data_IF_520389207588
#
_entry.id   IF_520389207588
#
_cell.length_a   1.000
_cell.length_b   1.000
_cell.length_c   1.000
_cell.angle_alpha   90.00
_cell.angle_beta   90.00
_cell.angle_gamma   90.00
#
_symmetry.space_group_name_H-M   'P 1'
#
loop_
_entity.id
_entity.type
_entity.pdbx_description
1 polymer ?
#
# COMPACT_ATOMS: atom_id res chain seq x y z
N UNK A 1 -54.96 -24.28 46.64
CA UNK A 1 -55.32 -22.80 45.88
C UNK A 1 -54.71 -22.24 46.90
N UNK A 2 -54.35 -20.72 46.67
CA UNK A 2 -53.39 -20.39 45.48
C UNK A 2 -52.17 -19.70 46.09
N UNK A 3 -50.91 -19.19 45.36
CA UNK A 3 -50.54 -19.52 43.78
C UNK A 3 -49.27 -19.30 43.71
N UNK A 4 -48.56 -20.02 42.54
CA UNK A 4 -47.45 -19.57 42.51
C UNK A 4 -47.30 -18.42 41.56
N UNK A 5 -46.96 -16.97 41.50
CA UNK A 5 -46.26 -16.78 40.29
C UNK A 5 -45.08 -17.08 39.70
N UNK A 6 -45.75 -17.61 38.11
CA UNK A 6 -44.54 -17.58 37.21
C UNK A 6 -43.88 -16.03 36.70
N UNK A 7 -42.83 -15.63 36.73
CA UNK A 7 -42.26 -14.59 35.81
C UNK A 7 -41.55 -15.50 34.52
N UNK A 8 -42.73 -15.93 34.02
CA UNK A 8 -42.01 -16.31 32.24
C UNK A 8 -41.77 -15.17 31.65
N UNK A 9 -40.74 -15.18 31.31
CA UNK A 9 -40.49 -13.84 30.49
C UNK A 9 -40.55 -14.79 29.25
N UNK A 10 -41.34 -13.62 27.91
CA UNK A 10 -42.29 -14.21 27.47
C UNK A 10 -41.18 -13.99 25.75
N UNK A 11 -39.87 -13.81 25.70
CA UNK A 11 -39.20 -13.99 24.14
C UNK A 11 -38.60 -15.35 24.01
N UNK A 12 -38.02 -15.28 25.12
CA UNK A 12 -36.35 -16.88 24.86
C UNK A 12 -36.78 -17.96 25.65
N UNK A 13 -37.89 -18.35 26.49
CA UNK A 13 -38.26 -19.98 26.59
C UNK A 13 -36.97 -20.78 27.59
N UNK A 14 -36.81 -19.88 28.60
CA UNK A 14 -36.10 -20.70 30.01
C UNK A 14 -36.50 -20.33 30.74
N UNK A 15 -36.95 -21.65 31.78
CA UNK A 15 -37.51 -21.10 33.27
C UNK A 15 -36.63 -21.35 34.24
N UNK A 16 -36.16 -20.93 34.95
CA UNK A 16 -35.35 -21.47 36.30
C UNK A 16 -36.35 -22.18 37.63
N UNK A 17 -36.27 -23.47 37.49
CA UNK A 17 -36.80 -23.88 39.27
C UNK A 17 -35.50 -24.17 39.89
N UNK A 18 -35.48 -23.58 41.23
CA UNK A 18 -34.90 -23.59 41.85
C UNK A 18 -34.72 -25.03 42.63
N UNK A 19 -33.81 -26.35 42.57
CA UNK A 19 -34.07 -27.60 43.03
C UNK A 19 -33.58 -27.63 44.64
N UNK A 20 -34.07 -28.37 45.22
CA UNK A 20 -33.56 -27.93 47.11
C UNK A 20 -33.80 -29.65 46.77
N UNK A 21 -32.77 -30.15 47.78
CA UNK A 21 -32.39 -31.79 47.80
C UNK A 21 -33.10 -32.36 48.56
N UNK A 22 -33.49 -33.48 47.99
CA UNK A 22 -34.24 -34.74 48.60
C UNK A 22 -34.92 -35.95 47.85
N UNK A 23 -34.88 -35.96 46.63
CA UNK A 23 -35.91 -37.45 46.25
C UNK A 23 -35.05 -38.12 45.60
N UNK A 24 -34.54 -39.44 45.90
CA UNK A 24 -33.98 -40.25 45.23
C UNK A 24 -35.26 -41.10 44.14
N UNK A 25 -34.55 -41.20 42.62
CA UNK A 25 -35.51 -41.73 42.09
C UNK A 25 -34.49 -43.07 40.98
N UNK A 26 -35.06 -44.25 41.31
CA UNK A 26 -34.59 -45.61 40.95
C UNK A 26 -34.88 -45.54 39.26
N UNK A 27 -33.44 -45.20 38.89
CA UNK A 27 -33.27 -45.27 37.26
C UNK A 27 -33.09 -46.37 36.63
N UNK A 28 -33.60 -46.91 35.54
CA UNK A 28 -33.77 -48.00 34.59
C UNK A 28 -32.39 -48.00 33.51
N UNK A 29 -31.60 -48.85 33.11
CA UNK A 29 -30.07 -48.96 33.19
C UNK A 29 -29.74 -48.39 31.48
N UNK A 30 -31.09 -47.69 30.94
CA UNK A 30 -30.87 -47.39 29.62
C UNK A 30 -30.43 -45.62 29.43
N UNK A 31 -30.48 -45.20 30.45
CA UNK A 31 -30.68 -43.94 31.06
C UNK A 31 -28.90 -43.46 31.33
N UNK A 32 -28.34 -44.53 31.68
CA UNK A 32 -26.91 -44.52 32.66
C UNK A 32 -25.56 -44.19 31.50
N UNK A 33 -25.89 -44.92 30.37
CA UNK A 33 -25.17 -44.36 29.18
C UNK A 33 -25.21 -43.51 28.69
N UNK A 34 -25.92 -42.29 28.35
CA UNK A 34 -26.51 -40.83 27.57
C UNK A 34 -25.56 -39.95 28.97
N UNK A 35 -25.87 -40.28 30.45
CA UNK A 35 -25.04 -39.51 31.43
C UNK A 35 -23.90 -39.21 31.68
N UNK A 36 -23.34 -40.81 31.21
CA UNK A 36 -21.86 -40.83 31.67
C UNK A 36 -20.86 -40.45 30.66
N UNK A 37 -21.27 -40.07 29.23
CA UNK A 37 -20.72 -39.59 27.78
C UNK A 37 -21.01 -38.19 27.96
N UNK A 38 -21.51 -37.76 28.71
CA UNK A 38 -21.88 -35.88 28.95
C UNK A 38 -21.12 -35.39 30.05
N UNK A 39 -20.69 -36.29 31.21
CA UNK A 39 -20.29 -35.57 32.39
C UNK A 39 -19.02 -35.54 32.30
N UNK A 40 -18.05 -36.32 31.17
CA UNK A 40 -16.65 -36.76 30.97
C UNK A 40 -16.66 -35.79 30.08
N UNK A 41 -17.20 -35.23 29.27
CA UNK A 41 -16.58 -34.31 28.38
C UNK A 41 -16.50 -32.87 29.06
N UNK A 42 -17.07 -32.56 30.39
CA UNK A 42 -16.82 -30.97 31.11
C UNK A 42 -16.20 -31.15 32.33
N UNK A 43 -15.50 -32.14 32.34
CA UNK A 43 -14.15 -32.19 33.42
C UNK A 43 -13.07 -31.96 32.35
N UNK A 44 -12.77 -32.58 30.35
CA UNK A 44 -11.95 -32.37 29.79
C UNK A 44 -12.20 -30.96 29.18
N UNK A 45 -12.99 -30.01 28.99
CA UNK A 45 -13.10 -28.89 28.66
C UNK A 45 -12.61 -27.46 29.77
N UNK A 46 -13.04 -27.86 31.07
CA UNK A 46 -12.35 -27.37 32.36
C UNK A 46 -10.65 -27.60 32.85
N UNK A 47 -10.48 -28.84 32.21
CA UNK A 47 -8.94 -29.16 32.53
C UNK A 47 -8.30 -28.84 31.66
N UNK A 48 -8.80 -28.33 30.51
CA UNK A 48 -7.60 -27.93 29.48
C UNK A 48 -7.96 -26.49 28.98
N UNK A 49 -8.45 -25.89 30.20
CA UNK A 49 -8.11 -24.26 29.66
C UNK A 49 -7.44 -24.04 31.21
N UNK A 50 -6.17 -24.70 31.51
CA UNK A 50 -5.41 -24.72 32.49
C UNK A 50 -3.90 -23.82 31.63
N UNK A 51 -3.96 -22.55 31.26
CA UNK A 51 -2.66 -22.29 31.14
C UNK A 51 -1.60 -22.68 29.99
N UNK A 52 -1.99 -22.95 28.66
CA UNK A 52 -0.73 -22.30 27.67
C UNK A 52 -0.42 -21.16 27.88
N UNK A 53 0.09 -20.65 28.97
CA UNK A 53 1.02 -19.84 29.33
C UNK A 53 2.70 -20.77 28.26
N UNK A 54 2.39 -20.64 27.21
CA UNK A 54 3.89 -20.36 26.17
C UNK A 54 4.24 -19.07 27.83
N UNK A 55 5.01 -19.52 28.45
CA UNK A 55 6.53 -19.67 29.49
C UNK A 55 7.30 -18.91 27.96
N UNK A 56 7.10 -18.46 27.17
CA UNK A 56 8.24 -17.70 26.50
C UNK A 56 9.06 -17.11 27.55
N UNK A 57 10.36 -17.82 27.85
CA UNK A 57 11.72 -17.05 28.14
C UNK A 57 11.69 -15.84 28.01
N UNK A 58 11.71 -15.01 28.76
CA UNK A 58 11.63 -13.18 28.41
C UNK A 58 12.90 -13.35 27.82
N UNK A 59 12.18 -13.52 26.58
CA UNK A 59 13.14 -13.13 25.27
C UNK A 59 14.83 -12.30 26.34
N UNK A 60 15.61 -12.90 26.33
CA UNK A 60 16.80 -11.64 26.62
C UNK A 60 17.12 -10.49 26.32
N UNK A 61 16.47 -9.83 27.71
CA UNK A 61 16.83 -8.25 27.31
C UNK A 61 17.70 -7.82 26.15
N UNK A 62 17.32 -7.49 25.51
CA UNK A 62 18.56 -6.63 24.33
C UNK A 62 19.03 -5.78 24.55
N UNK A 63 20.55 -6.01 24.88
CA UNK A 63 21.37 -4.89 25.27
C UNK A 63 21.76 -3.77 24.59
N UNK A 64 21.71 -2.63 25.43
CA UNK A 64 21.40 -1.43 24.22
C UNK A 64 22.38 -0.48 24.67
N UNK A 65 23.72 -0.50 23.42
CA UNK A 65 24.89 0.30 23.46
C UNK A 65 24.41 1.82 22.97
N UNK A 66 25.25 3.08 23.58
CA UNK A 66 25.55 3.97 22.77
C UNK A 66 25.62 4.29 21.57
N UNK A 67 24.70 4.77 20.18
CA UNK A 67 24.74 4.36 19.32
C UNK A 67 23.50 3.76 18.48
N UNK A 68 23.23 2.69 19.78
CA UNK A 68 22.09 1.84 18.88
C UNK A 68 21.13 2.10 18.42
N UNK A 69 20.22 2.28 17.44
CA UNK A 69 18.81 2.05 17.03
C UNK A 69 18.11 1.33 18.17
N UNK A 70 16.61 2.02 18.58
CA UNK A 70 15.69 1.39 18.83
C UNK A 70 14.22 1.72 18.10
N UNK A 71 13.67 0.59 17.59
CA UNK A 71 12.35 0.84 16.77
C UNK A 71 11.38 1.13 17.95
N UNK A 72 10.40 1.79 17.42
CA UNK A 72 9.29 2.01 18.16
C UNK A 72 8.50 0.64 17.99
N UNK A 73 7.67 0.42 19.77
CA UNK A 73 7.56 -0.64 20.06
C UNK A 73 8.22 -1.94 20.67
N UNK A 74 9.63 -1.49 20.38
CA UNK A 74 10.64 -2.92 21.12
C UNK A 74 10.16 -2.54 22.90
N UNK A 75 10.48 -3.92 23.18
CA UNK A 75 10.12 -4.04 24.62
C UNK A 75 11.72 -4.72 24.99
N UNK A 76 11.28 -4.88 26.62
CA UNK A 76 12.65 -5.59 27.16
C UNK A 76 13.71 -5.11 26.69
N UNK A 77 14.14 -4.32 26.73
CA UNK A 77 14.91 -3.43 26.40
C UNK A 77 16.33 -3.00 27.72
N UNK A 78 17.46 -3.45 27.66
CA UNK A 78 18.38 -2.90 28.77
C UNK A 78 18.99 -1.98 28.50
N UNK A 79 18.87 -1.03 29.25
CA UNK A 79 19.99 0.60 29.12
C UNK A 79 21.03 0.28 29.88
N UNK A 80 21.14 -0.45 30.68
CA UNK A 80 22.06 -0.68 32.03
C UNK A 80 23.27 -0.01 31.09
N UNK A 81 24.16 -0.52 29.95
CA UNK A 81 25.40 -0.09 29.60
C UNK A 81 25.00 1.01 28.24
N UNK A 82 24.17 1.95 29.07
CA UNK A 82 24.27 2.89 28.80
C UNK A 82 24.40 4.33 30.05
N UNK A 83 25.25 3.35 31.26
CA UNK A 83 25.16 4.00 32.45
C UNK A 83 26.62 4.24 32.60
N UNK A 84 27.24 5.27 33.15
CA UNK A 84 28.17 5.35 33.64
C UNK A 84 28.74 4.28 34.98
N UNK A 85 29.68 3.63 34.71
CA UNK A 85 30.10 2.84 35.91
C UNK A 85 30.35 3.54 37.26
N UNK A 86 29.58 3.04 38.20
CA UNK A 86 29.20 3.83 40.00
C UNK A 86 28.74 4.69 39.67
N UNK A 87 28.10 5.31 38.67
CA UNK A 87 26.60 6.25 38.67
C UNK A 87 25.15 6.03 38.85
N UNK A 88 24.42 6.82 38.91
CA UNK A 88 22.95 6.58 39.17
C UNK A 88 22.34 5.79 38.18
N UNK A 89 21.64 5.00 37.98
CA UNK A 89 20.48 4.45 36.99
C UNK A 89 19.97 5.04 36.07
N UNK A 90 20.31 5.23 34.54
CA UNK A 90 19.32 5.69 33.64
C UNK A 90 17.59 6.16 34.21
N UNK A 91 17.36 7.23 34.23
CA UNK A 91 15.77 7.55 34.88
C UNK A 91 14.99 8.24 33.56
N UNK A 92 15.70 8.50 32.35
CA UNK A 92 14.69 8.44 31.24
C UNK A 92 15.60 8.72 30.27
N UNK A 93 14.94 8.76 28.92
CA UNK A 93 15.77 9.14 27.83
C UNK A 93 14.92 10.55 27.40
N UNK A 94 16.12 11.80 26.81
CA UNK A 94 15.74 13.01 26.56
C UNK A 94 16.08 12.81 25.23
N UNK A 95 15.02 13.68 24.52
CA UNK A 95 15.24 14.24 22.90
C UNK A 95 15.09 16.01 23.27
N UNK A 96 15.68 15.81 22.45
CA UNK A 96 16.58 18.10 22.69
C UNK A 96 16.48 18.23 20.89
N UNK A 97 16.26 19.51 20.86
CA UNK A 97 16.42 20.35 19.85
C UNK A 97 17.12 20.06 18.81
N UNK A 98 17.37 20.11 17.39
CA UNK A 98 18.52 20.05 16.82
C UNK A 98 19.59 19.02 17.04
N UNK A 99 19.62 17.55 17.87
CA UNK A 99 20.21 17.06 18.78
C UNK A 99 21.53 17.53 19.64
N UNK A 100 20.71 18.83 20.32
CA UNK A 100 21.83 19.89 21.23
C UNK A 100 21.31 19.75 22.52
N UNK A 101 22.40 19.00 23.52
CA UNK A 101 21.89 18.89 25.08
C UNK A 101 21.87 20.65 25.67
N UNK A 102 22.33 21.70 24.81
CA UNK A 102 21.94 22.72 25.72
C UNK A 102 20.79 23.77 25.28
N UNK A 103 20.10 22.80 24.36
CA UNK A 103 18.67 23.45 23.66
C UNK A 103 17.67 23.22 24.32
N UNK A 104 16.44 23.18 24.10
CA UNK A 104 15.18 22.81 24.89
C UNK A 104 15.15 21.38 24.71
N UNK A 105 14.41 20.97 25.79
CA UNK A 105 13.90 19.35 25.73
C UNK A 105 12.52 19.39 24.98
N UNK A 106 12.48 18.64 23.93
CA UNK A 106 11.21 18.23 22.88
C UNK A 106 10.56 17.24 23.50
N UNK A 107 11.08 16.38 24.45
CA UNK A 107 10.17 14.76 24.50
C UNK A 107 11.16 14.00 25.62
N UNK A 108 10.60 13.84 26.74
CA UNK A 108 11.37 12.46 27.68
C UNK A 108 10.29 11.66 27.80
N UNK A 109 10.98 10.47 27.82
CA UNK A 109 10.99 9.45 27.98
C UNK A 109 11.33 8.96 29.78
N UNK A 110 10.42 8.53 30.50
CA UNK A 110 10.63 8.07 31.72
C UNK A 110 11.15 6.64 31.83
N UNK A 111 12.34 6.16 32.23
CA UNK A 111 12.93 4.61 32.83
C UNK A 111 12.56 4.94 34.40
N UNK A 112 12.20 3.70 34.70
CA UNK A 112 11.43 3.25 35.70
C UNK A 112 12.16 2.33 35.96
N UNK A 113 12.71 0.68 35.10
CA UNK A 113 13.64 0.12 35.37
C UNK A 113 14.64 0.01 34.11
N UNK A 114 16.23 0.14 34.31
CA UNK A 114 16.66 0.58 32.69
C UNK A 114 17.35 -1.43 32.48
N UNK A 115 17.13 -2.18 33.24
CA UNK A 115 17.07 -3.45 32.78
C UNK A 115 15.81 -3.77 31.94
N UNK A 116 14.76 -3.20 31.97
CA UNK A 116 13.92 -3.72 31.09
C UNK A 116 12.94 -2.47 30.79
N UNK A 117 13.37 -2.39 29.89
CA UNK A 117 12.21 -0.84 29.28
C UNK A 117 11.79 -0.96 28.35
N UNK A 118 10.41 -0.72 27.66
CA UNK A 118 9.33 -0.65 26.43
C UNK A 118 9.49 0.91 25.83
N UNK A 119 9.39 1.13 25.02
CA UNK A 119 9.53 2.40 24.25
C UNK A 119 8.57 1.97 22.81
N UNK A 120 7.08 2.60 23.83
CA UNK A 120 5.98 2.63 23.42
C UNK A 120 5.69 4.21 22.47
N UNK A 121 4.97 4.11 21.62
CA UNK A 121 5.02 4.86 20.63
C UNK A 121 3.66 6.12 21.32
N UNK A 122 3.26 6.04 22.35
CA UNK A 122 2.95 7.15 23.16
C UNK A 122 3.43 8.13 23.82
N UNK A 123 4.82 7.15 23.83
CA UNK A 123 5.49 8.01 24.68
C UNK A 123 7.03 8.34 23.96
N UNK A 124 6.74 8.49 22.45
CA UNK A 124 8.05 9.27 21.59
C UNK A 124 6.81 9.91 21.18
N UNK A 125 5.78 10.16 20.49
CA UNK A 125 4.53 11.30 20.08
C UNK A 125 5.39 11.27 18.64
N UNK A 126 5.87 12.26 18.20
CA UNK A 126 6.06 12.56 16.57
C UNK A 126 7.66 12.86 16.91
N UNK A 127 8.23 12.59 17.86
CA UNK A 127 9.34 12.74 18.13
C UNK A 127 10.91 11.92 18.22
N UNK A 128 10.61 11.62 16.72
CA UNK A 128 11.82 10.10 16.66
C UNK A 128 13.28 11.07 16.29
N UNK A 129 14.19 10.50 16.81
CA UNK A 129 16.04 10.91 16.35
C UNK A 129 16.55 10.27 17.63
N UNK A 130 17.28 11.73 18.00
CA UNK A 130 18.57 11.16 19.01
C UNK A 130 18.10 11.30 20.28
N UNK A 131 17.95 10.27 21.14
CA UNK A 131 17.59 10.54 22.87
C UNK A 131 19.08 10.10 23.24
N UNK A 132 19.05 10.81 24.64
CA UNK A 132 20.52 10.50 25.53
C UNK A 132 20.20 10.23 26.70
N UNK A 133 21.41 9.83 27.54
CA UNK A 133 20.60 8.85 28.32
C UNK A 133 20.55 10.52 29.72
N UNK A 134 19.83 10.01 30.15
CA UNK A 134 19.69 10.99 31.07
C UNK A 134 18.96 10.70 33.03
N UNK A 135 19.95 11.35 33.87
CA UNK A 135 19.84 10.50 35.37
C UNK A 135 19.06 11.56 36.15
N UNK A 136 18.62 11.68 36.96
CA UNK A 136 18.11 12.61 38.01
C UNK A 136 19.20 13.68 38.88
N UNK A 137 20.17 12.56 39.23
CA UNK A 137 21.22 13.47 40.24
C UNK A 137 21.95 13.90 39.51
N UNK A 138 22.44 13.12 38.18
CA UNK A 138 24.19 13.55 37.38
C UNK A 138 23.50 14.46 36.37
N UNK A 139 22.24 14.64 35.99
CA UNK A 139 21.71 15.82 34.29
C UNK A 139 21.90 14.49 33.18
N UNK A 140 22.13 15.16 32.18
CA UNK A 140 22.36 14.31 30.74
C UNK A 140 23.77 14.03 30.11
N UNK A 141 23.53 12.79 29.99
CA UNK A 141 25.14 12.64 29.36
C UNK A 141 25.17 12.94 27.96
N UNK A 142 25.56 13.75 27.40
CA UNK A 142 25.79 13.96 25.44
C UNK A 142 26.62 13.34 25.01
N UNK A 143 27.71 11.96 25.51
CA UNK A 143 28.14 11.11 25.00
C UNK A 143 27.54 9.72 24.78
N UNK A 144 26.22 9.44 25.95
CA UNK A 144 25.48 8.33 25.54
C UNK A 144 24.12 8.43 25.11
N UNK A 145 23.77 8.10 23.70
CA UNK A 145 22.66 8.27 23.30
C UNK A 145 22.48 6.85 22.53
N UNK A 146 21.25 7.15 22.42
CA UNK A 146 20.19 6.30 21.34
C UNK A 146 19.39 6.63 20.23
N UNK A 147 19.24 6.00 19.05
CA UNK A 147 18.45 6.71 18.03
C UNK A 147 16.90 5.91 18.02
N UNK A 148 16.39 6.23 18.25
CA UNK A 148 14.39 6.06 18.59
C UNK A 148 13.97 6.24 17.20
N UNK A 149 13.47 5.38 16.57
CA UNK A 149 12.94 5.50 14.94
C UNK A 149 11.69 4.52 14.87
N UNK A 150 10.84 4.90 13.72
CA UNK A 150 9.70 4.06 13.17
C UNK A 150 10.20 3.11 12.31
N UNK A 151 9.45 1.84 12.85
CA UNK A 151 9.71 0.77 11.46
C UNK A 151 8.44 0.56 10.69
N UNK A 152 8.69 2.13 10.10
CA UNK A 152 7.87 2.15 8.52
C UNK A 152 7.89 1.07 7.52
N UNK A 153 6.98 0.80 7.04
CA UNK A 153 6.77 -0.17 5.67
C UNK A 153 5.41 -0.02 4.83
N UNK A 154 6.12 0.59 3.52
CA UNK A 154 5.12 0.63 3.10
C UNK A 154 5.50 0.33 1.36
N UNK A 155 5.10 -0.53 0.33
CA UNK A 155 5.16 -1.25 -1.09
C UNK A 155 4.21 -0.40 -2.09
N UNK A 156 4.89 -0.95 -3.26
CA UNK A 156 4.49 -0.04 -4.52
C UNK A 156 4.55 -1.15 -5.00
N UNK A 157 3.88 -1.74 -6.91
CA UNK A 157 3.77 -2.66 -7.86
C UNK A 157 4.17 -2.08 -8.47
N UNK A 158 5.31 -2.58 -9.24
CA UNK A 158 5.92 -1.61 -10.25
C UNK A 158 6.51 -2.47 -11.63
N UNK A 159 6.27 -1.89 -12.78
CA UNK A 159 7.13 -2.76 -14.12
C UNK A 159 8.15 -3.32 -13.46
N UNK A 160 8.50 -4.34 -13.95
CA UNK A 160 9.97 -5.31 -13.53
C UNK A 160 11.35 -4.56 -14.08
N UNK A 161 12.25 -4.81 -13.90
CA UNK A 161 13.24 -4.36 -14.13
C UNK A 161 13.71 -3.95 -15.81
N UNK A 162 14.50 -3.04 -16.27
CA UNK A 162 14.87 -1.60 -16.03
C UNK A 162 13.90 -1.02 -15.65
N UNK A 163 12.79 -0.98 -15.15
CA UNK A 163 10.94 0.03 -15.82
C UNK A 163 10.78 0.37 -14.03
N UNK A 164 11.92 -0.24 -13.20
CA UNK A 164 11.00 0.20 -11.76
C UNK A 164 10.55 1.62 -11.27
N UNK A 165 10.80 2.51 -12.32
CA UNK A 165 10.14 4.00 -11.42
C UNK A 165 8.80 3.89 -12.00
N UNK A 166 8.12 2.92 -12.84
CA UNK A 166 7.03 3.44 -13.48
C UNK A 166 6.08 1.91 -12.49
N UNK A 167 4.78 3.08 -11.69
CA UNK A 167 4.11 2.30 -10.34
C UNK A 167 2.81 1.95 -11.72
N UNK A 168 2.66 0.39 -11.05
CA UNK A 168 1.46 0.23 -12.19
C UNK A 168 0.21 0.92 -11.76
N UNK A 169 0.01 1.33 -9.92
CA UNK A 169 -0.79 2.15 -9.69
C UNK A 169 -1.15 3.75 -10.52
N UNK A 170 -0.22 3.94 -11.14
CA UNK A 170 -0.25 5.26 -12.71
C UNK A 170 -0.94 4.63 -13.53
N UNK A 171 -1.07 3.38 -14.19
CA UNK A 171 -1.42 2.62 -15.04
C UNK A 171 -3.03 2.45 -15.12
N UNK A 172 -3.72 2.77 -16.56
CA UNK A 172 -5.15 2.16 -16.55
C UNK A 172 -5.31 1.40 -16.70
N UNK A 173 -4.49 0.21 -17.78
CA UNK A 173 -4.36 -0.67 -18.41
C UNK A 173 -3.05 -1.13 -18.44
N UNK A 174 -2.94 -2.52 -17.88
CA UNK A 174 -2.16 -3.15 -17.91
C UNK A 174 -1.91 -4.78 -19.10
N UNK A 175 -1.15 -5.28 -20.12
CA UNK A 175 -1.15 -6.16 -21.07
C UNK A 175 -1.57 -7.65 -19.29
N UNK A 176 -2.23 -8.32 -19.81
CA UNK A 176 -1.48 -9.92 -18.86
C UNK A 176 -0.26 -10.44 -18.90
N UNK A 177 0.47 -10.35 -19.90
CA UNK A 177 2.15 -10.48 -19.78
C UNK A 177 2.86 -9.68 -19.75
N UNK A 178 2.57 -8.79 -18.55
CA UNK A 178 3.58 -7.69 -18.16
C UNK A 178 3.98 -8.11 -16.69
N UNK A 179 5.61 -8.16 -17.32
CA UNK A 179 6.42 -8.54 -15.81
C UNK A 179 6.16 -7.27 -14.87
N UNK A 180 5.99 -7.87 -13.60
CA UNK A 180 5.95 -6.69 -12.38
C UNK A 180 6.91 -7.45 -11.11
N UNK A 181 7.24 -6.68 -10.81
CA UNK A 181 8.01 -6.82 -9.27
C UNK A 181 7.39 -5.78 -7.91
N UNK A 182 7.71 -5.81 -7.06
CA UNK A 182 7.08 -5.37 -5.79
C UNK A 182 8.38 -4.67 -5.29
N UNK A 183 8.37 -3.27 -5.31
CA UNK A 183 9.15 -2.03 -4.39
C UNK A 183 8.63 -1.88 -2.86
N UNK A 184 9.74 -2.36 -2.03
CA UNK A 184 9.50 -2.78 -0.79
C UNK A 184 9.82 -1.00 -0.04
N UNK A 185 9.47 -0.32 0.60
CA UNK A 185 10.31 0.92 1.05
C UNK A 185 9.95 0.92 3.07
N UNK A 186 10.90 0.70 3.33
CA UNK A 186 11.42 0.67 4.24
C UNK A 186 13.18 1.66 5.10
N UNK A 187 12.62 2.91 5.13
CA UNK A 187 13.83 3.20 5.43
C UNK A 187 14.84 3.07 7.05
N UNK A 188 13.82 3.49 7.89
CA UNK A 188 14.71 3.30 9.23
C UNK A 188 15.11 1.98 9.12
N UNK A 189 14.50 0.65 8.57
CA UNK A 189 14.61 -0.77 9.16
C UNK A 189 15.56 -1.14 8.02
N UNK A 190 15.45 -0.81 6.56
CA UNK A 190 16.31 -1.38 6.21
C UNK A 190 17.91 -0.65 5.97
N UNK A 191 18.08 0.40 6.64
CA UNK A 191 19.20 1.30 6.70
C UNK A 191 20.19 0.55 7.69
N UNK A 192 18.98 1.06 9.37
CA UNK A 192 19.62 0.89 10.69
C UNK A 192 19.46 -0.86 11.61
N UNK A 193 18.70 -1.74 10.79
CA UNK A 193 18.41 -2.94 11.76
C UNK A 193 19.53 -3.67 11.43
N UNK A 194 19.97 -3.95 12.59
CA UNK A 194 20.53 -5.41 11.97
C UNK A 194 20.44 -6.55 13.55
N UNK A 195 20.51 -7.33 13.67
CA UNK A 195 20.73 -8.88 14.44
C UNK A 195 21.77 -9.50 14.13
N UNK A 196 22.87 -9.71 15.07
CA UNK A 196 23.93 -10.10 14.38
C UNK A 196 24.58 -10.68 13.05
N UNK A 197 23.73 -9.44 12.35
CA UNK A 197 24.60 -9.06 10.86
C UNK A 197 22.87 -9.72 10.07
N UNK A 198 22.03 -10.02 10.52
CA UNK A 198 20.49 -10.74 9.81
C UNK A 198 20.04 -9.33 9.74
N UNK A 199 19.17 -9.21 8.54
CA UNK A 199 18.04 -8.17 8.33
C UNK A 199 17.01 -8.60 8.71
N UNK A 200 16.03 -7.63 8.85
CA UNK A 200 14.47 -8.09 8.85
C UNK A 200 13.97 -8.23 7.66
N UNK A 201 12.81 -9.10 7.83
CA UNK A 201 12.54 -9.67 6.75
C UNK A 201 10.62 -9.08 6.58
N UNK A 202 10.44 -9.49 5.40
CA UNK A 202 8.86 -9.36 5.05
C UNK A 202 8.33 -10.24 3.88
N UNK A 203 6.97 -10.73 4.76
CA UNK A 203 6.31 -11.57 3.08
C UNK A 203 5.53 -10.99 2.77
N UNK A 204 5.50 -10.68 1.16
CA UNK A 204 4.46 -10.25 0.60
C UNK A 204 3.39 -11.40 0.35
N UNK A 205 2.07 -10.75 0.50
CA UNK A 205 1.10 -11.76 0.53
C UNK A 205 0.25 -11.16 -0.62
N UNK A 206 -0.04 -11.89 -1.36
CA UNK A 206 -1.47 -12.01 -2.54
C UNK A 206 -2.56 -12.42 -1.58
N UNK A 207 -3.67 -11.90 -1.54
CA UNK A 207 -5.14 -12.28 -1.11
C UNK A 207 -6.11 -11.88 -2.58
N UNK A 208 -6.22 -13.74 -2.52
CA UNK A 208 -7.06 -13.35 -3.81
C UNK A 208 -8.76 -13.07 -3.81
N UNK A 209 -9.46 -13.06 -4.22
CA UNK A 209 -11.07 -12.55 -4.51
C UNK A 209 -11.56 -13.61 -3.36
N UNK A 210 -11.43 -14.36 -3.04
CA UNK A 210 -12.64 -15.58 -2.67
C UNK A 210 -11.67 -15.19 -0.67
N UNK A 211 -10.59 -14.13 -0.64
CA UNK A 211 -9.64 -13.97 0.50
C UNK A 211 -8.63 -15.11 0.96
N UNK A 212 -8.14 -15.66 0.12
CA UNK A 212 -6.77 -17.09 -0.06
C UNK A 212 -5.54 -16.16 -0.30
N UNK A 213 -4.62 -16.20 0.59
CA UNK A 213 -3.57 -15.84 1.03
C UNK A 213 -2.22 -16.89 0.57
N UNK A 214 -1.25 -15.97 -0.27
CA UNK A 214 -0.02 -16.93 -0.93
C UNK A 214 0.93 -15.79 -1.26
N UNK A 215 2.41 -16.09 -1.06
CA UNK A 215 3.39 -15.87 -0.82
C UNK A 215 4.20 -15.92 -2.21
N UNK A 216 3.24 -17.27 -2.88
CA UNK A 216 3.88 -17.48 -4.40
C UNK A 216 2.96 -16.98 -5.34
N UNK A 217 3.40 -16.44 -6.65
CA UNK A 217 2.68 -15.85 -7.37
C UNK A 217 3.38 -16.49 -8.74
N UNK A 218 3.09 -17.48 -9.57
CA UNK A 218 3.35 -18.12 -10.79
C UNK A 218 4.65 -18.67 -10.50
N UNK A 219 6.20 -17.97 -10.80
CA UNK A 219 7.07 -18.41 -10.44
C UNK A 219 8.17 -17.79 -9.40
N UNK A 220 7.58 -16.87 -8.75
CA UNK A 220 7.84 -15.42 -8.11
C UNK A 220 7.77 -16.30 -6.30
N UNK A 221 8.86 -16.43 -5.39
CA UNK A 221 8.25 -16.59 -4.01
C UNK A 221 8.81 -15.36 -3.44
N UNK A 222 7.63 -14.79 -2.92
CA UNK A 222 7.72 -13.23 -2.41
C UNK A 222 7.92 -13.92 -0.47
N UNK A 223 8.40 -14.77 -0.03
CA UNK A 223 8.23 -14.77 1.43
C UNK A 223 9.74 -14.73 1.38
N UNK A 224 9.99 -14.21 2.87
CA UNK A 224 11.13 -13.50 3.55
C UNK A 224 11.86 -13.03 2.43
N UNK A 225 11.36 -11.92 2.61
CA UNK A 225 12.51 -11.11 1.52
C UNK A 225 12.67 -9.88 2.79
N UNK A 226 14.53 -9.85 2.68
CA UNK A 226 15.54 -9.06 3.58
C UNK A 226 15.26 -8.07 3.40
N UNK A 227 14.96 -6.99 4.32
CA UNK A 227 15.45 -5.29 4.12
C UNK A 227 16.80 -5.22 3.98
N UNK A 228 16.98 -5.13 3.07
CA UNK A 228 19.21 -5.35 3.35
C UNK A 228 19.27 -3.22 2.53
N UNK A 229 18.57 -2.23 2.23
CA UNK A 229 18.63 -1.27 2.26
C UNK A 229 16.99 -0.60 2.64
N UNK A 230 17.29 0.96 2.73
CA UNK A 230 15.56 1.56 2.39
C UNK A 230 14.46 1.00 1.15
N UNK A 231 14.80 0.73 0.34
CA UNK A 231 14.17 0.15 -0.72
C UNK A 231 14.98 -0.91 -1.36
N UNK A 232 13.81 -1.71 -1.74
CA UNK A 232 14.40 -3.30 -1.90
C UNK A 232 13.31 -3.49 -3.36
N UNK A 233 14.21 -4.06 -4.36
CA UNK A 233 13.18 -4.45 -5.35
C UNK A 233 13.04 -5.64 -5.48
N UNK A 234 11.96 -7.02 -5.14
CA UNK A 234 12.13 -8.14 -5.39
C UNK A 234 12.56 -9.15 -6.70
N UNK A 235 12.73 -8.39 -7.77
CA UNK A 235 13.52 -9.07 -9.11
C UNK A 235 14.37 -8.85 -8.93
N UNK A 236 15.51 -7.71 -8.65
CA UNK A 236 16.66 -7.52 -8.77
C UNK A 236 17.47 -7.33 -7.26
N UNK A 237 17.19 -7.34 -6.47
CA UNK A 237 17.57 -7.02 -4.81
C UNK A 237 17.59 -8.19 -4.58
N UNK A 238 16.39 -8.88 -4.31
CA UNK A 238 16.04 -9.99 -3.95
C UNK A 238 15.98 -11.19 -4.58
N UNK A 239 16.10 -11.17 -5.98
CA UNK A 239 16.38 -12.14 -6.60
C UNK A 239 15.39 -13.28 -6.73
N UNK A 240 14.02 -12.69 -6.21
CA UNK A 240 12.93 -13.25 -6.07
C UNK A 240 12.12 -13.29 -7.67
N UNK A 241 12.47 -13.15 -8.95
CA UNK A 241 11.45 -12.92 -10.22
C UNK A 241 10.75 -11.88 -10.22
N UNK A 242 10.11 -12.64 -11.32
CA UNK A 242 8.40 -11.23 -11.35
C UNK A 242 7.34 -12.41 -11.74
N UNK A 243 6.64 -11.54 -11.72
CA UNK A 243 5.08 -12.02 -11.67
C UNK A 243 4.20 -11.25 -12.77
N UNK A 244 3.22 -11.97 -13.50
CA UNK A 244 2.70 -11.29 -14.18
C UNK A 244 0.97 -11.66 -13.75
N UNK A 245 0.12 -10.74 -14.52
CA UNK A 245 -1.08 -10.72 -13.91
C UNK A 245 -1.89 -11.88 -14.46
N UNK A 246 -1.38 -12.53 -15.87
CA UNK A 246 -1.62 -13.73 -16.16
C UNK A 246 -1.40 -14.67 -14.91
N UNK A 247 -0.43 -15.02 -14.25
CA UNK A 247 -0.40 -15.50 -12.57
C UNK A 247 -1.55 -15.55 -11.87
N UNK A 248 -2.06 -14.59 -11.81
CA UNK A 248 -3.39 -14.77 -10.94
C UNK A 248 -4.36 -15.00 -11.57
N UNK A 249 -5.68 -15.09 -10.42
CA UNK A 249 -7.00 -15.65 -11.00
C UNK A 249 -7.52 -14.08 -11.63
N UNK A 250 -9.04 -14.65 -12.37
CA UNK A 250 -9.69 -13.09 -12.35
C UNK A 250 -9.88 -12.79 -11.05
N UNK A 251 -10.68 -11.54 -11.22
CA UNK A 251 -11.24 -10.71 -9.84
C UNK A 251 -10.00 -9.90 -9.42
N UNK A 252 -10.37 -9.38 -8.37
CA UNK A 252 -9.86 -8.30 -7.26
C UNK A 252 -8.86 -8.89 -6.11
N UNK A 253 -7.76 -8.39 -6.31
CA UNK A 253 -6.70 -8.79 -5.76
C UNK A 253 -6.26 -8.27 -4.99
N UNK A 254 -5.61 -8.54 -3.75
CA UNK A 254 -5.03 -7.54 -2.92
C UNK A 254 -3.79 -7.76 -2.57
N UNK A 255 -2.74 -7.26 -2.70
CA UNK A 255 -1.34 -7.10 -2.35
C UNK A 255 -0.55 -6.07 -0.96
N UNK A 256 -0.07 -7.31 -0.01
CA UNK A 256 0.10 -6.42 1.24
C UNK A 256 1.41 -6.67 1.78
N UNK A 257 2.50 -5.99 2.27
CA UNK A 257 3.75 -6.93 2.63
C UNK A 257 3.53 -6.94 4.04
N UNK A 258 3.70 -8.12 5.33
CA UNK A 258 3.26 -8.10 6.39
C UNK A 258 5.12 -8.63 6.85
N UNK A 259 5.42 -7.96 8.00
CA UNK A 259 6.42 -8.62 8.89
C UNK A 259 6.52 -9.59 9.13
N UNK A 260 7.83 -10.18 9.01
CA UNK A 260 8.17 -11.98 9.61
C UNK A 260 9.31 -12.35 10.66
N UNK A 261 10.08 -11.38 10.44
CA UNK A 261 11.35 -10.88 11.39
C UNK A 261 11.92 -9.84 11.41
N UNK A 262 12.13 -9.01 12.94
CA UNK A 262 11.94 -10.06 13.58
C UNK A 262 10.73 -10.05 14.53
N UNK A 263 10.39 -11.17 15.26
CA UNK A 263 8.79 -11.27 15.64
C UNK A 263 8.26 -10.08 16.42
N UNK A 264 8.89 -9.52 16.42
CA UNK A 264 8.81 -8.18 17.62
C UNK A 264 7.77 -7.35 16.07
N UNK A 265 8.17 -6.93 15.74
CA UNK A 265 8.17 -6.01 14.33
C UNK A 265 6.59 -6.47 13.94
N UNK A 266 6.68 -8.24 13.32
CA UNK A 266 5.18 -9.14 13.55
C UNK A 266 4.38 -8.63 14.27
N UNK A 267 4.56 -8.72 15.64
CA UNK A 267 3.58 -8.22 16.87
C UNK A 267 3.43 -7.11 16.67
N UNK A 268 3.58 -6.25 16.58
CA UNK A 268 3.50 -4.55 16.93
C UNK A 268 3.76 -3.41 15.88
N UNK A 269 4.40 -3.58 14.81
CA UNK A 269 4.32 -2.70 14.04
C UNK A 269 3.52 -2.92 13.01
N UNK A 270 2.76 -1.64 12.09
CA UNK A 270 1.80 -2.14 11.35
C UNK A 270 2.40 -2.28 10.24
N UNK A 271 1.52 -2.97 9.28
CA UNK A 271 2.02 -3.40 8.09
C UNK A 271 2.12 -2.72 6.84
N UNK A 272 2.22 -3.24 5.59
CA UNK A 272 2.61 -2.10 4.48
C UNK A 272 1.21 -1.39 4.44
N UNK A 273 0.79 -0.16 3.68
CA UNK A 273 -0.11 -0.40 2.43
C UNK A 273 -0.42 -1.36 1.67
N UNK A 274 -2.07 -2.05 1.33
CA UNK A 274 -2.70 -2.39 0.60
C UNK A 274 -2.26 -1.70 -1.06
N UNK A 275 -2.45 -2.96 -1.86
CA UNK A 275 -2.01 -2.20 -2.89
C UNK A 275 -3.33 -3.12 -4.01
N UNK A 276 -4.59 -2.59 -4.17
CA UNK A 276 -5.85 -3.88 -5.06
C UNK A 276 -5.50 -3.61 -6.45
N UNK A 277 -5.52 -4.91 -7.23
CA UNK A 277 -5.87 -4.71 -8.44
C UNK A 277 -6.45 -5.58 -9.30
N UNK A 278 -7.66 -5.09 -10.40
CA UNK A 278 -8.33 -6.30 -10.51
C UNK A 278 -8.03 -6.50 -12.08
N UNK A 279 -8.13 -7.97 -12.18
CA UNK A 279 -8.05 -8.74 -13.51
C UNK A 279 -9.19 -9.11 -14.24
N UNK A 280 -9.58 -8.63 -15.08
CA UNK A 280 -11.09 -8.33 -15.82
C UNK A 280 -10.78 -9.49 -16.90
N UNK A 281 -12.05 -10.45 -17.09
CA UNK A 281 -11.82 -11.75 -17.97
C UNK A 281 -12.48 -10.30 -19.75
N UNK A 282 -11.79 -10.40 -20.24
CA UNK A 282 -11.91 -9.81 -21.66
C UNK A 282 -12.41 -11.04 -22.50
N UNK A 283 -14.03 -11.08 -22.43
CA UNK A 283 -14.33 -11.90 -23.63
C UNK A 283 -14.16 -11.40 -24.72
N UNK A 284 -13.92 -11.94 -26.15
CA UNK A 284 -13.47 -11.85 -27.42
C UNK A 284 -15.23 -11.89 -27.79
N UNK A 285 -15.37 -10.97 -28.70
CA UNK A 285 -17.04 -10.94 -29.17
C UNK A 285 -16.72 -12.08 -29.91
N UNK A 286 -17.90 -12.93 -30.09
CA UNK A 286 -18.00 -14.05 -30.98
C UNK A 286 -18.34 -13.25 -32.18
N UNK A 287 -17.45 -13.69 -33.46
CA UNK A 287 -16.95 -12.91 -34.55
C UNK A 287 -18.35 -13.05 -35.11
N UNK A 288 -19.44 -11.96 -35.41
CA UNK A 288 -20.82 -11.73 -35.88
C UNK A 288 -20.36 -12.63 -37.67
N UNK A 289 -21.59 -13.65 -37.42
CA UNK A 289 -21.49 -14.20 -38.85
C UNK A 289 -21.71 -13.17 -39.95
N UNK A 290 -20.38 -13.08 -40.96
CA UNK A 290 -20.34 -12.50 -42.02
C UNK A 290 -21.88 -12.74 -42.84
N UNK A 291 -22.31 -11.52 -43.38
CA UNK A 291 -23.72 -11.55 -44.05
C UNK A 291 -23.27 -12.44 -45.10
N UNK A 292 -23.99 -13.67 -45.67
CA UNK A 292 -23.97 -13.59 -47.10
C UNK A 292 -24.23 -13.13 -48.08
N UNK A 293 -23.35 -12.74 -48.91
CA UNK A 293 -23.31 -12.06 -50.28
C UNK A 293 -24.80 -12.57 -50.70
N UNK A 294 -25.88 -11.09 -50.43
CA UNK A 294 -27.08 -11.26 -51.53
C UNK A 294 -26.92 -11.29 -52.96
N UNK A 295 -27.21 -12.71 -53.58
CA UNK A 295 -26.94 -12.58 -55.36
C UNK A 295 -27.54 -11.34 -55.55
N UNK A 296 -26.75 -10.98 -56.66
CA UNK A 296 -26.93 -9.49 -57.39
C UNK A 296 -28.34 -9.91 -58.25
N UNK A 297 -29.49 -8.95 -58.10
CA UNK A 297 -30.51 -8.64 -59.06
C UNK A 297 -30.03 -8.91 -60.86
N UNK A 298 -29.60 -9.96 -61.37
CA UNK A 298 -29.48 -9.55 -62.73
C UNK A 298 -30.31 -8.12 -63.78
N UNK A 299 -29.59 -7.58 -64.12
CA UNK A 299 -29.82 -6.42 -64.49
C UNK A 299 -31.25 -6.44 -65.89
N UNK A 300 -32.38 -6.22 -65.53
CA UNK A 300 -33.22 -6.22 -66.36
C UNK A 300 -32.80 -5.58 -67.84
N UNK A 301 -33.14 -6.45 -68.70
CA UNK A 301 -32.64 -5.98 -70.16
C UNK A 301 -33.21 -4.53 -70.18
N UNK A 302 -32.76 -3.09 -70.89
CA UNK A 302 -32.83 -2.12 -71.00
C UNK A 302 -34.20 -1.69 -72.36
N UNK A 303 -35.30 -0.96 -71.94
CA UNK A 303 -36.01 -0.99 -73.36
C UNK A 303 -35.37 -0.01 -74.62
N UNK A 304 -35.53 0.19 -75.88
CA UNK A 304 -35.18 0.50 -77.10
C UNK A 304 -35.65 1.89 -76.66
N UNK A 305 -34.62 2.95 -77.24
CA UNK A 305 -34.67 4.04 -77.21
C UNK A 305 -36.15 4.70 -78.01
N UNK A 306 -37.09 5.61 -77.51
CA UNK A 306 -37.79 6.13 -77.72
C UNK A 306 -37.64 7.08 -78.70
N UNK A 307 -37.95 7.32 -80.19
CA UNK A 307 -37.98 7.89 -81.03
C UNK A 307 -37.66 9.46 -80.46
N UNK A 308 -36.89 10.75 -80.70
CA UNK A 308 -37.12 11.97 -80.12
C UNK A 308 -37.74 13.10 -81.14
N UNK A 309 -38.33 13.80 -80.38
CA UNK A 309 -39.10 14.86 -81.20
C UNK A 309 -38.33 15.51 -82.10
N UNK A 310 -39.11 16.45 -82.76
CA UNK A 310 -38.37 17.02 -83.73
C UNK A 310 -38.34 18.57 -83.21
N UNK A 311 -37.55 19.51 -82.60
CA UNK A 311 -37.92 20.68 -81.90
C UNK A 311 -37.70 22.00 -83.15
N UNK A 312 -38.98 22.32 -83.74
CA UNK A 312 -38.48 23.30 -84.71
C UNK A 312 -38.24 24.70 -84.16
N UNK A 313 -37.55 25.58 -84.89
CA UNK A 313 -37.18 26.64 -84.21
C UNK A 313 -38.03 27.76 -83.81
N UNK A 314 -37.56 28.14 -82.43
CA UNK A 314 -38.35 29.25 -81.79
C UNK A 314 -37.59 30.98 -82.25
N UNK A 315 -38.38 31.79 -82.29
CA UNK A 315 -37.89 33.14 -82.87
C UNK A 315 -36.75 33.75 -81.61
N UNK A 316 -35.80 34.37 -82.79
CA UNK A 316 -34.91 35.25 -81.78
C UNK A 316 -35.37 36.61 -80.69
N UNK A 317 -35.52 36.65 -79.61
CA UNK A 317 -35.78 37.73 -78.78
C UNK A 317 -34.69 39.17 -78.87
N UNK A 318 -35.40 39.90 -79.27
CA UNK A 318 -34.60 41.07 -79.42
C UNK A 318 -33.81 41.42 -78.46
N UNK A 319 -32.59 41.99 -78.62
CA UNK A 319 -31.64 42.71 -77.14
C UNK A 319 -32.60 43.85 -76.69
N UNK A 320 -32.11 43.96 -75.37
CA UNK A 320 -33.00 44.83 -74.43
C UNK A 320 -31.43 45.55 -74.25
N UNK A 321 -31.71 47.02 -73.68
CA UNK A 321 -30.71 48.10 -73.93
C UNK A 321 -30.05 47.73 -72.34
N UNK A 322 -29.01 47.86 -72.00
CA UNK A 322 -28.02 48.13 -71.15
C UNK A 322 -28.19 48.87 -70.34
N UNK A 323 -28.48 49.07 -68.96
CA UNK A 323 -28.51 50.15 -68.20
C UNK A 323 -27.45 50.84 -68.04
N UNK A 324 -27.25 52.26 -68.52
CA UNK A 324 -25.91 53.35 -68.06
C UNK A 324 -25.34 53.14 -66.57
N UNK A 325 -23.77 53.10 -66.49
CA UNK A 325 -22.93 53.45 -65.38
C UNK A 325 -23.15 54.39 -64.61
N UNK A 326 -23.38 54.22 -63.28
CA UNK A 326 -23.86 55.91 -62.24
C UNK A 326 -22.37 55.89 -62.46
N UNK A 327 -21.60 56.75 -62.53
CA UNK A 327 -20.29 57.88 -62.18
C UNK A 327 -20.73 57.43 -60.29
N UNK A 328 -19.09 57.09 -59.63
CA UNK A 328 -18.54 57.43 -57.82
C UNK A 328 -17.57 58.64 -58.44
N UNK A 329 -17.64 59.70 -57.72
CA UNK A 329 -16.35 60.42 -57.67
C UNK A 329 -15.11 59.65 -57.35
N UNK A 330 -14.36 60.76 -58.19
CA UNK A 330 -12.48 60.75 -57.41
C UNK A 330 -12.33 61.73 -56.57
N UNK A 331 -10.77 61.84 -56.43
CA UNK A 331 -10.20 62.11 -55.22
C UNK A 331 -9.72 62.87 -54.29
N UNK A 332 -9.63 62.66 -52.88
CA UNK A 332 -8.82 63.89 -51.94
C UNK A 332 -7.37 62.94 -51.51
N UNK A 333 -6.00 63.77 -52.45
CA UNK A 333 -4.70 62.89 -51.90
C UNK A 333 -4.57 64.14 -50.73
N UNK A 334 -3.52 63.03 -49.70
CA UNK A 334 -2.31 63.54 -48.58
C UNK A 334 -1.66 62.73 -48.36
N UNK A 335 -0.74 62.10 -48.70
CA UNK A 335 0.83 62.38 -48.35
C UNK A 335 1.11 62.32 -46.80
N UNK A 336 2.10 61.90 -46.55
CA UNK A 336 2.95 61.55 -46.54
C UNK A 336 3.58 60.49 -45.77
N UNK A 337 4.55 59.45 -45.37
CA UNK A 337 6.42 59.71 -45.85
C UNK A 337 6.59 58.47 -45.52
N UNK A 338 7.43 57.60 -46.47
CA UNK A 338 8.14 56.22 -46.80
C UNK A 338 9.30 56.06 -46.37
N UNK A 339 10.37 54.74 -46.96
CA UNK A 339 10.49 54.29 -45.73
C UNK A 339 11.96 53.90 -45.56
N UNK A 340 12.32 52.48 -44.85
CA UNK A 340 13.69 51.80 -45.71
C UNK A 340 14.69 51.93 -44.44
N UNK A 341 15.29 50.09 -43.85
CA UNK A 341 16.63 49.97 -44.61
C UNK A 341 16.81 48.64 -43.74
N UNK A 342 17.07 47.40 -44.52
CA UNK A 342 17.41 46.43 -43.85
C UNK A 342 19.08 46.81 -43.49
N UNK A 343 20.70 45.97 -43.12
CA UNK A 343 21.19 45.75 -42.94
C UNK A 343 21.68 44.72 -42.54
N UNK A 344 22.44 43.52 -43.02
CA UNK A 344 22.63 42.47 -42.36
C UNK A 344 23.93 42.78 -42.08
N UNK A 345 24.74 42.22 -41.12
CA UNK A 345 25.87 42.20 -40.10
C UNK A 345 26.50 41.04 -39.56
N UNK A 346 27.14 39.99 -39.89
CA UNK A 346 28.22 38.89 -39.00
C UNK A 346 28.92 39.26 -38.24
N UNK A 347 29.20 38.51 -36.89
CA UNK A 347 30.30 38.80 -36.07
C UNK A 347 31.09 38.05 -35.31
N UNK A 348 31.41 37.37 -35.83
CA UNK A 348 32.39 36.11 -34.82
C UNK A 348 33.54 37.01 -34.61
N UNK A 349 33.70 36.72 -32.94
CA UNK A 349 34.68 37.46 -32.09
C UNK A 349 34.58 36.63 -30.63
N UNK A 350 35.81 35.65 -30.69
CA UNK A 350 36.43 35.16 -29.91
C UNK A 350 36.94 35.92 -28.51
N UNK A 351 36.34 34.86 -27.69
CA UNK A 351 36.78 35.75 -25.51
C UNK A 351 38.43 35.12 -25.73
N UNK A 352 39.36 35.78 -25.17
CA UNK A 352 40.26 35.43 -24.71
C UNK A 352 40.80 36.68 -23.69
N UNK A 353 40.75 36.19 -22.06
CA UNK A 353 40.79 36.63 -21.57
C UNK A 353 42.06 35.26 -20.94
N UNK A 354 43.28 35.33 -20.69
CA UNK A 354 44.60 34.50 -19.83
C UNK A 354 44.78 35.18 -18.98
N UNK A 355 44.88 34.69 -17.62
CA UNK A 355 45.76 35.42 -16.83
C UNK A 355 46.64 36.54 -16.53
N UNK A 356 46.06 36.57 -15.39
CA UNK A 356 46.98 37.71 -14.23
C UNK A 356 47.30 37.23 -12.65
#
# INVERSE_FOLDING_TARGET
MPGFFDLCNRVRGICYSTMQAGDTYIIHPRHLQIMILKQSAWWVLVGLLLIGLVLASPASARDIKSGDTIFVHERGLDLTNLEVAGSHPVTALHHYRDDDTSKALLNEIPVSDPANVDILDSLVLDYHGRYYAYNRTEGVDATRSVRILEPKLTIDVVLADPYHHESVTKLERLPDTTHLAVKIISPNVGSFYRDNNNYAEVDVILIGPAGAETTRIGTADLSGIELTRSEVFTDTDADRGTFTLKDMGPGVHEIQARWKKPQGFASYAEDSNIISFERLVVTTPTPTPTPTPTPTPTPTPTPPPTPTPVITPTPTPTPIPTPTPTPEPTPASASLLLPLAAVAGAGLLVYLRKSG
#
